data_IF_370192073443
#
_entry.id   IF_370192073443
#
_cell.length_a   1.000
_cell.length_b   1.000
_cell.length_c   1.000
_cell.angle_alpha   90.00
_cell.angle_beta   90.00
_cell.angle_gamma   90.00
#
_symmetry.space_group_name_H-M   'P 1'
#
loop_
_entity.id
_entity.type
_entity.pdbx_description
1 polymer ?
#
# COMPACT_ATOMS: atom_id res chain seq x y z
N UNK A 1 -68.84 -1.91 -1.56
CA UNK A 1 -69.22 -1.95 -3.00
C UNK A 1 -68.39 -0.70 -3.33
N UNK A 2 -67.89 -0.53 -4.49
CA UNK A 2 -67.60 -1.64 -5.80
C UNK A 2 -67.17 -0.66 -6.99
N UNK A 3 -65.62 -1.05 -7.78
CA UNK A 3 -65.18 -0.28 -8.66
C UNK A 3 -65.40 1.41 -8.38
N UNK A 4 -64.45 2.09 -10.17
CA UNK A 4 -63.74 1.31 -10.92
C UNK A 4 -62.86 1.92 -11.60
N UNK A 5 -61.91 0.68 -12.38
CA UNK A 5 -60.59 1.09 -13.30
C UNK A 5 -60.91 1.67 -14.40
N UNK A 6 -60.77 3.15 -15.10
CA UNK A 6 -60.79 3.25 -16.13
C UNK A 6 -59.33 3.76 -17.04
N UNK A 7 -58.76 2.90 -18.19
CA UNK A 7 -58.01 3.07 -19.19
C UNK A 7 -58.34 3.82 -20.33
N UNK A 8 -57.50 4.38 -21.14
CA UNK A 8 -58.01 4.98 -22.60
C UNK A 8 -56.97 5.15 -23.34
N UNK A 9 -56.78 3.83 -24.54
CA UNK A 9 -55.80 4.29 -25.71
C UNK A 9 -56.47 4.97 -26.69
N UNK A 10 -55.45 4.98 -27.48
CA UNK A 10 -56.14 5.95 -29.04
C UNK A 10 -54.74 6.15 -29.72
N UNK A 11 -53.69 5.95 -30.54
CA UNK A 11 -53.76 5.81 -32.21
C UNK A 11 -54.35 6.88 -32.80
N UNK A 12 -54.01 7.13 -34.33
CA UNK A 12 -52.58 7.38 -34.45
C UNK A 12 -52.23 8.92 -35.52
N UNK A 13 -51.52 9.04 -36.31
CA UNK A 13 -50.99 8.45 -37.05
C UNK A 13 -49.57 9.56 -37.36
N UNK A 14 -48.51 8.91 -38.57
CA UNK A 14 -48.05 8.43 -39.79
C UNK A 14 -48.21 9.52 -40.64
N UNK A 15 -46.97 9.42 -41.43
CA UNK A 15 -46.90 10.06 -42.75
C UNK A 15 -45.62 9.75 -43.41
N UNK A 16 -45.17 9.46 -45.28
CA UNK A 16 -44.39 9.23 -45.84
C UNK A 16 -43.11 10.10 -45.83
N UNK A 17 -41.74 9.21 -45.73
CA UNK A 17 -40.79 8.58 -46.79
C UNK A 17 -40.56 9.43 -48.08
N UNK A 18 -39.36 9.19 -48.79
CA UNK A 18 -38.20 8.12 -48.84
C UNK A 18 -37.19 8.17 -48.23
N UNK A 19 -35.68 8.46 -48.61
CA UNK A 19 -35.13 7.51 -49.59
C UNK A 19 -33.71 7.19 -49.37
N UNK A 20 -33.09 6.26 -50.12
CA UNK A 20 -31.63 5.79 -50.01
C UNK A 20 -31.09 4.93 -49.43
N UNK A 21 -30.79 4.02 -49.75
CA UNK A 21 -30.02 2.74 -49.35
C UNK A 21 -27.82 2.76 -48.91
N UNK A 22 -27.72 2.42 -48.00
CA UNK A 22 -26.53 1.35 -47.98
C UNK A 22 -25.97 1.19 -46.50
N UNK A 23 -26.05 -0.21 -47.03
CA UNK A 23 -25.57 -0.55 -45.18
C UNK A 23 -25.54 -0.63 -43.74
N UNK A 24 -26.41 -0.96 -43.28
CA UNK A 24 -26.15 -0.71 -41.71
C UNK A 24 -26.43 -1.92 -41.23
N UNK A 25 -25.38 -2.42 -40.07
CA UNK A 25 -25.18 -4.07 -39.48
C UNK A 25 -26.50 -4.07 -38.42
N UNK A 26 -26.88 -5.01 -38.53
CA UNK A 26 -28.07 -6.26 -38.22
C UNK A 26 -28.49 -6.04 -36.63
N UNK A 27 -29.03 -5.26 -36.04
CA UNK A 27 -28.96 -5.01 -34.97
C UNK A 27 -30.66 -5.96 -34.66
N UNK A 28 -30.40 -6.62 -33.41
CA UNK A 28 -31.76 -7.32 -32.93
C UNK A 28 -31.46 -8.51 -32.24
N UNK A 29 -32.11 -9.20 -31.34
CA UNK A 29 -33.51 -8.74 -30.61
C UNK A 29 -32.17 -9.28 -29.04
N UNK A 30 -33.75 -8.23 -27.72
CA UNK A 30 -33.19 -8.23 -26.48
C UNK A 30 -34.17 -10.11 -26.34
N UNK A 31 -33.17 -10.94 -25.87
CA UNK A 31 -33.79 -12.65 -25.63
C UNK A 31 -33.77 -12.56 -24.00
N UNK A 32 -34.84 -12.67 -23.70
CA UNK A 32 -35.37 -12.97 -22.51
C UNK A 32 -34.88 -14.37 -21.77
N UNK A 33 -34.38 -14.11 -20.56
CA UNK A 33 -33.36 -15.21 -19.38
C UNK A 33 -34.18 -16.45 -19.59
N UNK A 34 -33.56 -17.15 -20.44
CA UNK A 34 -34.21 -18.67 -20.31
C UNK A 34 -33.42 -19.62 -19.40
N UNK A 35 -33.31 -19.94 -17.92
CA UNK A 35 -32.72 -20.71 -17.55
C UNK A 35 -31.87 -22.09 -18.69
N UNK A 36 -30.85 -21.88 -18.33
CA UNK A 36 -30.50 -23.33 -19.72
C UNK A 36 -30.65 -24.72 -18.41
N UNK A 37 -31.24 -25.40 -19.86
CA UNK A 37 -31.70 -26.76 -18.89
C UNK A 37 -30.18 -27.29 -19.08
N UNK A 38 -29.26 -27.91 -18.52
CA UNK A 38 -27.87 -28.25 -18.42
C UNK A 38 -28.23 -29.76 -19.05
N UNK A 39 -27.83 -29.99 -20.84
CA UNK A 39 -27.80 -31.57 -20.63
C UNK A 39 -26.56 -31.60 -20.63
N UNK A 40 -26.73 -33.08 -20.46
CA UNK A 40 -25.15 -34.00 -19.81
C UNK A 40 -23.80 -33.26 -20.63
N UNK A 41 -23.92 -33.17 -22.42
CA UNK A 41 -23.41 -32.40 -23.21
C UNK A 41 -22.81 -30.96 -22.97
N UNK A 42 -24.18 -30.16 -22.07
CA UNK A 42 -23.33 -29.33 -22.08
C UNK A 42 -22.27 -28.66 -20.68
N UNK A 43 -22.64 -29.37 -19.87
CA UNK A 43 -22.08 -29.87 -18.67
C UNK A 43 -20.76 -30.51 -19.47
N UNK A 44 -20.34 -31.42 -20.07
CA UNK A 44 -19.22 -31.52 -20.57
C UNK A 44 -18.08 -30.52 -20.87
N UNK A 45 -19.02 -29.67 -21.99
CA UNK A 45 -18.46 -28.63 -22.85
C UNK A 45 -17.73 -28.01 -21.93
N UNK A 46 -18.57 -27.40 -20.65
CA UNK A 46 -18.65 -26.49 -19.97
C UNK A 46 -17.34 -26.90 -18.59
N UNK A 47 -17.24 -28.19 -18.58
CA UNK A 47 -16.05 -28.91 -17.79
C UNK A 47 -14.89 -28.88 -18.92
N UNK A 48 -14.89 -29.21 -19.93
CA UNK A 48 -13.86 -28.86 -20.77
C UNK A 48 -13.62 -27.64 -20.99
N UNK A 49 -14.33 -26.87 -21.30
CA UNK A 49 -13.87 -25.09 -21.05
C UNK A 49 -13.33 -24.46 -19.97
N UNK A 50 -13.50 -24.86 -18.75
CA UNK A 50 -13.09 -24.54 -17.15
C UNK A 50 -11.56 -25.03 -17.27
N UNK A 51 -10.97 -26.36 -17.46
CA UNK A 51 -10.10 -26.82 -17.39
C UNK A 51 -9.33 -26.63 -18.48
N UNK A 52 -9.54 -26.28 -19.96
CA UNK A 52 -8.83 -25.11 -20.49
C UNK A 52 -8.64 -23.98 -20.02
N UNK A 53 -9.66 -23.63 -19.45
CA UNK A 53 -8.84 -22.15 -18.79
C UNK A 53 -8.14 -21.95 -17.60
N UNK A 54 -8.21 -23.52 -16.70
CA UNK A 54 -7.18 -23.75 -15.50
C UNK A 54 -6.09 -23.74 -16.18
N UNK A 55 -5.90 -24.75 -17.09
CA UNK A 55 -4.49 -24.95 -17.88
C UNK A 55 -3.94 -24.06 -18.33
N UNK A 56 -4.32 -23.42 -18.77
CA UNK A 56 -4.12 -21.17 -19.13
C UNK A 56 -3.51 -20.53 -18.28
N UNK A 57 -4.36 -20.42 -17.36
CA UNK A 57 -3.78 -19.83 -15.65
C UNK A 57 -2.75 -20.72 -15.29
N UNK A 58 -2.69 -21.61 -15.37
CA UNK A 58 -1.43 -22.49 -14.46
C UNK A 58 0.05 -22.31 -15.37
N UNK A 59 -0.23 -22.39 -17.02
CA UNK A 59 0.88 -22.09 -18.38
C UNK A 59 1.47 -20.25 -18.31
N UNK A 60 0.10 -19.50 -17.16
CA UNK A 60 0.64 -18.50 -17.39
C UNK A 60 1.30 -17.88 -15.84
N UNK A 61 1.05 -18.32 -14.77
CA UNK A 61 1.33 -18.39 -13.43
C UNK A 61 2.86 -18.25 -13.52
N UNK A 62 3.94 -19.17 -14.04
CA UNK A 62 5.18 -19.42 -13.98
C UNK A 62 5.73 -17.74 -14.15
N UNK A 63 5.14 -16.64 -15.25
CA UNK A 63 5.48 -15.44 -15.07
C UNK A 63 4.96 -14.42 -13.73
N UNK A 64 4.02 -15.14 -13.14
CA UNK A 64 4.23 -14.45 -11.39
C UNK A 64 4.85 -15.39 -10.36
N UNK A 65 5.85 -16.24 -10.58
CA UNK A 65 5.86 -16.71 -9.55
C UNK A 65 7.06 -15.62 -8.94
N UNK A 66 7.19 -15.60 -8.12
CA UNK A 66 8.16 -14.42 -7.06
C UNK A 66 9.61 -14.72 -7.24
N UNK A 67 9.45 -16.09 -7.27
CA UNK A 67 11.17 -16.56 -7.06
C UNK A 67 11.75 -16.29 -8.25
N UNK A 68 10.99 -16.16 -9.41
CA UNK A 68 11.55 -15.89 -10.94
C UNK A 68 11.95 -13.89 -10.91
N UNK A 69 11.53 -13.28 -10.33
CA UNK A 69 12.18 -12.38 -9.57
C UNK A 69 12.93 -11.84 -8.80
N UNK A 70 13.15 -12.50 -7.83
CA UNK A 70 14.66 -12.72 -7.25
C UNK A 70 15.95 -12.52 -8.56
N UNK A 71 16.79 -11.64 -8.10
CA UNK A 71 17.56 -11.13 -9.06
C UNK A 71 19.07 -11.11 -8.28
N UNK A 72 20.16 -12.22 -8.77
CA UNK A 72 20.96 -12.86 -8.12
C UNK A 72 22.28 -11.99 -7.65
N UNK A 73 21.83 -10.89 -7.89
CA UNK A 73 22.43 -9.83 -7.63
C UNK A 73 22.77 -8.94 -6.31
N UNK A 74 22.50 -9.84 -5.75
CA UNK A 74 22.38 -8.76 -3.86
C UNK A 74 23.84 -9.20 -3.26
N UNK A 75 24.83 -8.42 -2.84
CA UNK A 75 26.29 -8.66 -2.83
C UNK A 75 26.47 -8.96 -1.44
N UNK A 76 25.51 -9.20 -0.58
CA UNK A 76 26.07 -9.29 0.82
C UNK A 76 26.00 -10.32 1.43
N UNK A 77 26.34 -11.45 0.62
CA UNK A 77 26.05 -13.10 0.97
C UNK A 77 27.52 -13.89 0.40
N UNK A 78 28.41 -13.08 0.24
CA UNK A 78 30.14 -14.13 -0.21
C UNK A 78 30.69 -13.59 0.58
N UNK A 79 30.52 -14.46 2.01
CA UNK A 79 31.85 -14.68 3.04
C UNK A 79 31.73 -16.17 3.03
N UNK A 80 32.54 -16.59 2.70
CA UNK A 80 33.01 -18.28 3.11
C UNK A 80 33.36 -18.23 1.15
N UNK A 81 35.11 -18.50 1.69
CA UNK A 81 36.10 -19.17 1.10
C UNK A 81 36.58 -18.57 -0.29
N UNK A 82 37.27 -18.09 -0.31
CA UNK A 82 39.08 -19.09 -0.73
C UNK A 82 40.00 -18.56 -0.52
N UNK A 83 40.44 -19.22 -0.01
CA UNK A 83 42.55 -19.37 -0.09
C UNK A 83 42.93 -19.19 -1.17
N UNK A 84 43.88 -18.29 -1.49
CA UNK A 84 44.85 -17.94 -2.52
C UNK A 84 45.87 -17.32 -2.12
N UNK A 85 47.22 -17.39 -2.68
CA UNK A 85 47.89 -16.95 -2.06
C UNK A 85 49.04 -16.25 -3.06
N UNK A 86 48.63 -14.61 -2.48
CA UNK A 86 49.79 -13.87 -3.81
C UNK A 86 50.72 -12.29 -2.84
N UNK A 87 51.37 -12.52 -2.18
CA UNK A 87 52.48 -11.94 -1.96
C UNK A 87 52.91 -11.15 -2.97
N UNK A 88 52.62 -9.68 -2.45
CA UNK A 88 53.92 -8.74 -3.42
C UNK A 88 54.52 -7.43 -2.61
N UNK A 89 55.12 -7.70 -2.08
CA UNK A 89 55.91 -6.60 -0.86
C UNK A 89 56.07 -4.90 -1.94
N UNK A 90 55.25 -4.50 -1.05
CA UNK A 90 55.41 -2.56 -1.37
C UNK A 90 56.40 -1.97 -0.10
N UNK A 91 57.60 -1.59 -1.05
CA UNK A 91 59.08 -1.59 -0.16
C UNK A 91 59.73 0.05 -0.74
N UNK A 92 58.88 1.19 -0.08
CA UNK A 92 59.73 2.78 -1.05
C UNK A 92 60.14 2.91 -0.06
N UNK A 93 61.80 3.21 -0.46
CA UNK A 93 62.90 4.12 -0.23
C UNK A 93 62.84 5.36 -0.81
N UNK A 94 63.44 6.56 -0.63
CA UNK A 94 63.44 7.45 -0.80
C UNK A 94 64.61 8.32 -1.31
N UNK A 95 64.66 9.36 -2.42
CA UNK A 95 64.91 10.68 -3.19
C UNK A 95 66.03 10.80 -3.04
N UNK A 96 66.46 11.41 -3.98
CA UNK A 96 67.26 12.87 -4.69
C UNK A 96 67.40 13.04 -5.84
N UNK A 97 67.80 14.18 -6.54
CA UNK A 97 68.20 14.77 -7.64
C UNK A 97 67.59 16.15 -8.95
N UNK A 98 67.59 17.08 -8.48
CA UNK A 98 67.16 18.41 -8.93
C UNK A 98 67.60 18.71 -9.78
N UNK A 99 66.92 19.21 -10.93
CA UNK A 99 67.21 20.02 -11.95
C UNK A 99 66.39 20.21 -13.04
N UNK A 100 65.44 21.45 -13.81
CA UNK A 100 65.52 21.95 -14.93
C UNK A 100 64.60 23.04 -15.02
N UNK A 101 64.94 24.45 -15.40
CA UNK A 101 64.36 25.61 -14.90
C UNK A 101 63.49 25.21 -16.85
N UNK A 102 62.19 25.44 -17.42
CA UNK A 102 62.10 27.13 -18.07
C UNK A 102 60.58 27.72 -17.29
N UNK A 103 60.67 28.82 -18.44
CA UNK A 103 59.75 30.10 -18.21
C UNK A 103 58.60 29.93 -19.53
N UNK A 104 57.68 30.33 -18.70
CA UNK A 104 56.60 31.20 -19.35
C UNK A 104 55.27 31.39 -18.69
N UNK A 105 54.79 32.38 -18.45
CA UNK A 105 53.72 33.15 -18.28
C UNK A 105 52.77 33.66 -19.40
N UNK A 106 51.13 33.47 -19.68
CA UNK A 106 50.89 33.62 -20.25
C UNK A 106 50.04 32.86 -21.39
N UNK A 107 49.17 32.24 -20.78
CA UNK A 107 47.67 32.16 -21.11
C UNK A 107 46.68 31.67 -20.36
N UNK A 108 45.74 31.99 -19.59
CA UNK A 108 44.39 31.94 -18.95
C UNK A 108 43.78 31.45 -19.85
N UNK A 109 43.96 30.58 -20.28
CA UNK A 109 42.36 30.11 -21.74
C UNK A 109 41.70 29.39 -20.61
N UNK A 110 40.29 30.78 -21.20
CA UNK A 110 39.42 30.85 -19.89
C UNK A 110 38.02 29.38 -20.03
N UNK A 111 38.18 29.19 -18.84
CA UNK A 111 36.17 28.08 -18.50
C UNK A 111 36.28 27.67 -19.52
N UNK A 112 36.58 26.52 -19.77
CA UNK A 112 36.23 25.26 -20.88
C UNK A 112 36.38 24.25 -19.70
N UNK A 113 37.34 23.18 -19.42
CA UNK A 113 37.71 22.39 -18.48
C UNK A 113 36.79 22.50 -17.15
N UNK A 114 36.37 23.40 -16.73
CA UNK A 114 36.09 23.89 -15.32
C UNK A 114 34.33 23.75 -15.92
N UNK A 115 33.76 24.12 -16.78
CA UNK A 115 32.50 23.77 -17.20
C UNK A 115 32.07 22.21 -17.77
N UNK A 116 33.15 21.62 -18.35
CA UNK A 116 32.95 20.35 -18.76
C UNK A 116 32.71 19.57 -17.02
N UNK A 117 33.47 19.56 -15.96
CA UNK A 117 33.54 19.37 -14.92
C UNK A 117 32.43 19.83 -14.18
N UNK A 118 31.77 20.86 -13.81
CA UNK A 118 30.53 21.25 -13.91
C UNK A 118 29.77 20.62 -14.51
N UNK A 119 29.01 20.18 -15.23
CA UNK A 119 28.33 19.64 -16.35
C UNK A 119 28.71 17.91 -15.75
N UNK A 120 29.62 17.43 -15.76
CA UNK A 120 29.43 16.26 -14.59
C UNK A 120 29.44 15.99 -13.55
N UNK A 121 29.35 17.32 -12.94
CA UNK A 121 28.88 17.23 -11.41
C UNK A 121 27.76 17.54 -11.37
N UNK A 122 27.13 17.89 -12.46
CA UNK A 122 25.48 18.43 -11.74
C UNK A 122 24.95 17.08 -12.96
N UNK A 123 25.47 16.32 -13.40
CA UNK A 123 24.80 15.02 -14.53
C UNK A 123 24.86 14.38 -13.02
N UNK A 124 26.40 13.44 -12.15
CA UNK A 124 25.87 12.77 -11.45
C UNK A 124 24.91 13.00 -9.72
N UNK A 125 25.04 14.44 -9.85
CA UNK A 125 24.06 14.86 -8.87
C UNK A 125 22.76 14.71 -9.44
N UNK A 126 22.04 14.55 -10.52
CA UNK A 126 20.91 14.35 -11.06
C UNK A 126 20.50 13.21 -10.99
N UNK A 127 21.20 12.05 -11.34
CA UNK A 127 21.65 10.79 -11.81
C UNK A 127 21.11 10.36 -9.85
N UNK A 128 21.93 10.92 -8.72
CA UNK A 128 21.86 10.85 -7.57
C UNK A 128 20.01 11.11 -7.09
N UNK A 129 19.80 12.08 -7.55
CA UNK A 129 18.39 12.84 -7.24
C UNK A 129 17.33 11.95 -8.03
N UNK A 130 17.47 11.68 -9.14
CA UNK A 130 16.41 10.32 -9.89
C UNK A 130 16.52 8.96 -9.22
N UNK A 131 17.39 8.54 -9.11
CA UNK A 131 17.52 7.07 -8.29
C UNK A 131 17.10 7.32 -6.77
N UNK A 132 17.35 8.02 -6.29
CA UNK A 132 16.86 8.34 -4.59
C UNK A 132 15.17 8.30 -5.41
N UNK A 133 14.54 9.39 -6.08
CA UNK A 133 13.25 9.28 -6.32
C UNK A 133 12.69 7.88 -7.19
N UNK A 134 13.72 7.30 -7.49
CA UNK A 134 12.72 6.20 -8.14
C UNK A 134 12.96 5.30 -6.75
N UNK A 135 13.83 4.89 -6.09
CA UNK A 135 13.87 4.39 -4.99
C UNK A 135 12.96 4.60 -3.37
N UNK A 136 12.49 5.97 -3.52
CA UNK A 136 11.45 6.58 -3.04
C UNK A 136 10.09 6.13 -3.39
N UNK A 137 9.74 5.96 -4.73
CA UNK A 137 8.60 5.55 -5.25
C UNK A 137 8.73 4.21 -5.61
N UNK A 138 9.71 3.37 -5.43
CA UNK A 138 9.54 1.77 -5.35
C UNK A 138 9.41 1.34 -3.95
N UNK A 139 9.34 2.52 -2.64
CA UNK A 139 9.01 2.08 -1.76
C UNK A 139 8.05 2.50 -1.10
N UNK A 140 7.50 3.42 -1.59
CA UNK A 140 6.37 3.82 -1.42
C UNK A 140 5.00 2.97 -2.28
N UNK A 141 4.86 2.18 -3.55
CA UNK A 141 4.30 1.30 -4.68
C UNK A 141 4.56 -0.46 -3.75
N UNK A 142 5.82 -0.11 -2.98
CA UNK A 142 5.69 -1.47 -2.55
C UNK A 142 5.06 -1.18 -0.80
N UNK A 143 4.58 -0.11 0.05
CA UNK A 143 4.05 0.11 0.81
C UNK A 143 2.55 -0.06 0.71
N UNK A 144 2.18 0.57 -0.64
CA UNK A 144 0.85 0.83 -0.90
C UNK A 144 -0.15 -1.27 -1.07
N UNK A 145 1.32 -1.53 -1.86
CA UNK A 145 1.28 -3.17 -2.33
C UNK A 145 0.85 -3.85 -0.83
N UNK A 146 1.64 -3.46 0.04
CA UNK A 146 1.29 -4.46 1.42
C UNK A 146 0.11 -3.93 2.19
N UNK A 147 0.33 -2.75 2.23
CA UNK A 147 -1.34 -2.28 3.16
C UNK A 147 -2.40 -2.77 2.21
N UNK A 148 -2.53 -3.36 0.66
CA UNK A 148 -3.35 -3.85 -0.18
C UNK A 148 -3.52 -5.23 0.51
N UNK A 149 -2.46 -5.75 0.08
CA UNK A 149 -2.24 -7.68 0.83
C UNK A 149 -3.08 -7.65 2.01
N UNK A 150 -2.54 -6.51 3.21
CA UNK A 150 -3.21 -7.33 4.61
C UNK A 150 -4.89 -6.43 4.55
N UNK A 151 -5.36 -5.76 3.78
CA UNK A 151 -6.53 -5.60 3.89
C UNK A 151 -7.49 -6.48 2.70
N UNK A 152 -6.74 -7.49 2.10
CA UNK A 152 -7.00 -8.16 1.32
C UNK A 152 -7.08 -9.46 2.17
N UNK A 153 -5.94 -10.06 2.97
CA UNK A 153 -6.40 -10.97 3.67
C UNK A 153 -6.72 -10.70 4.71
N UNK A 154 -7.75 -9.49 5.23
CA UNK A 154 -9.02 -9.37 6.48
C UNK A 154 -9.76 -9.55 5.72
N UNK A 155 -10.27 -8.95 4.55
CA UNK A 155 -11.41 -9.44 3.83
C UNK A 155 -11.62 -10.58 3.49
N UNK A 156 -10.97 -11.59 3.21
CA UNK A 156 -10.20 -13.01 2.98
C UNK A 156 -11.07 -13.65 4.33
N UNK A 157 -10.60 -13.27 5.47
CA UNK A 157 -10.55 -14.11 6.62
C UNK A 157 -12.02 -13.99 6.99
N UNK A 158 -12.65 -12.86 6.65
CA UNK A 158 -13.98 -11.96 7.19
C UNK A 158 -15.22 -12.90 6.04
N UNK A 159 -14.85 -13.41 4.82
CA UNK A 159 -15.48 -14.07 3.90
C UNK A 159 -15.64 -15.63 4.69
N UNK A 160 -14.46 -16.22 5.07
CA UNK A 160 -14.26 -17.44 5.27
C UNK A 160 -13.95 -17.98 6.41
N UNK A 161 -14.45 -16.82 7.49
CA UNK A 161 -14.45 -16.78 8.62
C UNK A 161 -15.95 -15.86 9.51
N UNK A 162 -17.22 -16.25 8.60
CA UNK A 162 -18.12 -15.14 8.84
C UNK A 162 -18.36 -15.01 10.47
N UNK A 163 -18.27 -16.03 11.72
CA UNK A 163 -17.91 -15.79 12.91
C UNK A 163 -17.64 -14.53 13.07
N UNK A 164 -16.29 -14.34 12.77
CA UNK A 164 -15.33 -12.82 12.64
C UNK A 164 -16.10 -11.96 12.40
N UNK A 165 -16.92 -12.07 11.37
CA UNK A 165 -18.35 -10.75 11.23
C UNK A 165 -19.54 -10.76 12.60
N UNK A 166 -19.73 -12.25 13.10
CA UNK A 166 -20.51 -11.87 13.73
C UNK A 166 -20.58 -11.30 15.21
N UNK A 167 -18.93 -10.85 15.75
CA UNK A 167 -18.88 -9.74 16.70
C UNK A 167 -18.94 -8.70 16.07
N UNK A 168 -19.22 -8.09 15.07
CA UNK A 168 -19.31 -6.91 14.93
C UNK A 168 -20.92 -6.12 14.54
N UNK A 169 -21.33 -7.70 14.89
CA UNK A 169 -23.38 -7.65 14.39
C UNK A 169 -23.50 -6.35 15.82
N UNK A 170 -24.34 -5.70 15.09
CA UNK A 170 -25.14 -4.41 16.05
C UNK A 170 -25.40 -4.48 17.60
N UNK A 171 -25.81 -5.73 17.97
CA UNK A 171 -26.29 -6.06 19.15
C UNK A 171 -24.78 -6.54 19.91
N UNK A 172 -24.23 -7.25 19.44
CA UNK A 172 -22.55 -7.23 19.79
C UNK A 172 -21.60 -5.86 20.10
N UNK A 173 -21.57 -5.16 19.41
CA UNK A 173 -21.05 -3.98 19.46
C UNK A 173 -22.13 -3.25 20.80
N UNK A 174 -23.32 -3.05 21.15
CA UNK A 174 -23.95 -2.71 21.14
C UNK A 174 -23.54 -3.18 23.05
N UNK A 175 -23.54 -4.44 23.09
CA UNK A 175 -23.38 -4.88 24.61
C UNK A 175 -21.72 -4.16 24.94
N UNK A 176 -20.83 -4.63 24.19
CA UNK A 176 -19.41 -4.18 24.26
C UNK A 176 -19.50 -2.39 24.64
N UNK A 177 -20.19 -1.52 24.07
CA UNK A 177 -20.34 -0.29 23.96
C UNK A 177 -20.71 -0.09 25.97
N UNK A 178 -21.87 -0.13 26.04
CA UNK A 178 -22.43 -1.04 27.24
C UNK A 178 -22.04 -1.36 28.29
N UNK A 179 -20.90 -2.45 28.05
CA UNK A 179 -19.23 -3.05 29.41
C UNK A 179 -18.84 -1.47 29.50
N UNK A 180 -18.15 -1.23 27.99
CA UNK A 180 -17.06 -0.33 28.16
C UNK A 180 -17.55 0.91 28.97
N UNK A 181 -18.38 1.45 29.18
CA UNK A 181 -19.36 2.48 29.27
C UNK A 181 -19.18 2.54 31.04
N UNK A 182 -19.98 0.89 30.99
CA UNK A 182 -20.15 0.76 32.27
C UNK A 182 -18.80 0.37 33.42
N UNK A 183 -17.77 0.24 32.71
CA UNK A 183 -16.22 -0.13 32.95
C UNK A 183 -15.60 1.65 33.27
N UNK A 184 -15.82 2.75 32.53
CA UNK A 184 -15.84 3.92 32.76
C UNK A 184 -16.21 4.52 33.60
N UNK A 185 -17.54 4.58 33.39
CA UNK A 185 -18.57 4.66 35.22
C UNK A 185 -17.55 4.55 35.82
N UNK A 186 -17.53 3.19 37.01
CA UNK A 186 -16.62 2.79 37.63
C UNK A 186 -15.36 3.18 37.96
N UNK A 187 -14.49 3.43 36.96
CA UNK A 187 -13.17 4.08 36.69
C UNK A 187 -13.82 5.40 37.33
N UNK A 188 -14.28 6.18 36.50
CA UNK A 188 -14.64 7.51 37.18
C UNK A 188 -14.93 7.72 38.50
N UNK A 189 -15.71 7.30 38.72
CA UNK A 189 -15.73 6.81 40.46
C UNK A 189 -15.23 6.61 41.49
N UNK A 190 -13.87 5.56 41.46
CA UNK A 190 -13.32 5.40 41.39
C UNK A 190 -11.87 6.45 41.63
N UNK A 191 -11.58 7.45 40.64
CA UNK A 191 -10.62 8.20 40.57
C UNK A 191 -11.55 9.42 41.52
N UNK A 192 -12.28 9.60 41.14
CA UNK A 192 -13.31 10.41 42.00
C UNK A 192 -12.66 10.61 43.23
N UNK A 193 -13.06 9.27 43.76
CA UNK A 193 -13.08 8.83 45.67
C UNK A 193 -11.76 9.03 45.78
N UNK A 194 -10.89 8.58 44.70
CA UNK A 194 -9.53 8.67 44.88
C UNK A 194 -8.75 10.06 45.04
N UNK A 195 -9.27 10.81 44.50
CA UNK A 195 -9.05 12.34 44.56
C UNK A 195 -9.43 12.84 45.41
N UNK A 196 -10.78 12.81 46.34
CA UNK A 196 -11.68 13.40 47.42
C UNK A 196 -10.30 12.80 48.81
N UNK A 197 -10.04 12.09 48.94
CA UNK A 197 -9.04 10.84 49.77
C UNK A 197 -8.10 12.07 49.65
N UNK A 198 -7.43 12.02 48.88
CA UNK A 198 -6.27 12.91 48.97
C UNK A 198 -5.91 14.79 49.08
N UNK A 199 -7.56 15.05 48.92
CA UNK A 199 -8.06 16.30 49.16
C UNK A 199 -7.78 16.62 50.78
N UNK A 200 -8.42 15.24 51.16
CA UNK A 200 -8.90 15.29 52.57
C UNK A 200 -7.52 15.25 53.70
N UNK A 201 -6.63 14.16 53.02
CA UNK A 201 -5.52 14.05 53.43
C UNK A 201 -4.31 15.48 53.17
N UNK A 202 -4.60 16.06 52.37
CA UNK A 202 -3.62 17.43 52.09
C UNK A 202 -4.70 18.51 53.14
N UNK A 203 -5.75 18.76 52.70
CA UNK A 203 -6.13 19.72 53.99
C UNK A 203 -6.39 19.01 55.41
N UNK A 204 -6.00 17.83 55.61
CA UNK A 204 -5.25 17.79 57.58
C UNK A 204 -3.56 17.49 57.56
N UNK A 205 -2.98 17.61 56.21
CA UNK A 205 -1.26 17.33 56.37
C UNK A 205 -1.83 19.47 56.39
N UNK A 206 -2.29 20.34 56.06
CA UNK A 206 -2.33 21.42 56.12
C UNK A 206 -2.80 22.19 57.05
N UNK A 207 -3.58 21.97 57.99
CA UNK A 207 -3.58 21.72 59.25
C UNK A 207 -3.26 21.63 60.44
N UNK A 208 -2.16 20.46 60.48
CA UNK A 208 -1.35 19.76 61.04
C UNK A 208 -0.38 20.63 60.87
N UNK A 209 0.79 21.13 59.79
CA UNK A 209 1.84 21.80 59.74
C UNK A 209 1.28 23.47 59.94
N UNK A 210 -0.09 23.82 59.77
CA UNK A 210 -0.33 25.07 60.16
C UNK A 210 -0.36 25.64 61.75
N UNK A 211 -0.75 24.17 62.39
CA UNK A 211 -0.63 24.19 63.82
C UNK A 211 0.68 24.54 64.51
N UNK A 212 1.74 23.20 64.11
CA UNK A 212 3.03 22.86 64.09
C UNK A 212 3.95 24.90 63.88
N UNK A 213 3.44 25.89 63.08
CA UNK A 213 4.08 26.74 62.92
C UNK A 213 3.78 27.69 64.37
N UNK A 214 1.98 27.68 64.28
CA UNK A 214 1.79 28.36 65.02
C UNK A 214 1.64 28.21 66.71
N UNK A 215 2.29 26.92 66.93
CA UNK A 215 3.25 26.53 68.23
C UNK A 215 4.73 26.70 68.37
N UNK A 216 5.03 27.61 67.34
CA UNK A 216 6.94 27.68 67.05
C UNK A 216 6.72 28.89 67.90
N UNK A 217 6.07 29.53 68.18
CA UNK A 217 6.21 31.12 68.34
C UNK A 217 5.53 31.38 69.78
#
# INVERSE_FOLDING_TARGET
>A
MSAKRVEHDMEEEASATPTCQKHRAPVKPLRAKKKPTTTPTSLLCELMRLKAQQKYLECNQVKLNANNFLDDNDPETNEANDDDDHDYQEAGVAAKGNGGKDKKSGSRRPSSGNKVAGLINDIDRLKLDMDEKLRKHHAEKRGQLQEMWHYMNTLKEDVFQPERLSLYTVNVVRERIVALNGQLERLSAQNAKELEMLREEYAKMERENDFVWKGSI
#
